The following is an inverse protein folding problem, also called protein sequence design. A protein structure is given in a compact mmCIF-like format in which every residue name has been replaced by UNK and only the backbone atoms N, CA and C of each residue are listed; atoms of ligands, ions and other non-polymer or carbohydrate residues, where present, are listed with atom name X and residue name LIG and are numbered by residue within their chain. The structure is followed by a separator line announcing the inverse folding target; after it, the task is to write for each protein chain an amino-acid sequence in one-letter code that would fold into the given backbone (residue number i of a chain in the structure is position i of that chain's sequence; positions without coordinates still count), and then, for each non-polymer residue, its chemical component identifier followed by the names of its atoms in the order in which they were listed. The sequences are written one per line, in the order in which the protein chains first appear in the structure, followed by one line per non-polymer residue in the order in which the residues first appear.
data_IF_794436051212
#
_entry.id   IF_794436051212
#
_cell.length_a   1.000
_cell.length_b   1.000
_cell.length_c   1.000
_cell.angle_alpha   90.00
_cell.angle_beta   90.00
_cell.angle_gamma   90.00
#
_symmetry.space_group_name_H-M   'P 1'
#
loop_
_entity.id
_entity.type
_entity.pdbx_description
1 polymer ?
#
# COMPACT_ATOMS: atom_id res chain seq x y z
N UNK A 1 -18.54 13.06 -36.71
CA UNK A 1 -18.53 12.28 -36.27
C UNK A 1 -19.11 12.67 -34.83
N UNK A 2 -20.18 11.90 -34.35
CA UNK A 2 -20.77 12.13 -32.93
C UNK A 2 -19.49 11.35 -32.48
N UNK A 3 -19.57 11.96 -30.78
CA UNK A 3 -18.80 10.75 -30.07
C UNK A 3 -19.95 11.01 -28.63
N UNK A 4 -20.89 9.80 -28.27
CA UNK A 4 -21.20 9.64 -26.81
C UNK A 4 -20.32 9.74 -25.91
N UNK A 5 -19.69 10.06 -24.51
CA UNK A 5 -19.44 10.37 -23.27
C UNK A 5 -20.15 9.59 -21.86
N UNK A 6 -19.72 8.45 -21.38
CA UNK A 6 -20.39 7.97 -20.44
C UNK A 6 -19.95 9.16 -19.27
N UNK A 7 -21.04 9.31 -17.96
CA UNK A 7 -20.46 9.87 -16.71
C UNK A 7 -21.45 9.36 -15.65
N UNK A 8 -21.00 9.88 -14.52
CA UNK A 8 -21.56 8.87 -13.18
C UNK A 8 -20.90 7.70 -12.81
N UNK A 9 -19.64 7.42 -13.29
CA UNK A 9 -19.36 6.43 -11.89
C UNK A 9 -19.27 6.51 -10.44
N UNK A 10 -19.79 5.36 -10.04
CA UNK A 10 -20.00 4.96 -8.41
C UNK A 10 -18.54 3.99 -7.55
N UNK A 11 -17.83 4.99 -7.00
CA UNK A 11 -16.94 4.23 -5.96
C UNK A 11 -17.94 3.37 -4.77
N UNK A 12 -17.66 2.21 -4.81
CA UNK A 12 -18.55 2.00 -3.35
C UNK A 12 -17.49 1.20 -2.77
N UNK A 13 -17.16 1.43 -1.60
CA UNK A 13 -16.68 0.64 -0.51
C UNK A 13 -17.09 -0.30 -0.53
N UNK A 14 -16.64 -1.75 -1.11
CA UNK A 14 -17.18 -3.14 -0.80
C UNK A 14 -16.79 -4.57 0.51
N UNK A 15 -15.56 -3.82 0.96
CA UNK A 15 -14.70 -4.73 1.85
C UNK A 15 -14.30 -3.40 2.54
N UNK A 16 -13.95 -3.91 4.09
CA UNK A 16 -13.20 -3.23 5.27
C UNK A 16 -11.98 -4.36 5.92
N UNK A 17 -11.06 -3.66 6.12
CA UNK A 17 -9.65 -4.15 6.79
C UNK A 17 -10.06 -3.80 8.32
N UNK A 18 -9.54 -4.99 9.33
CA UNK A 18 -9.79 -4.47 10.47
C UNK A 18 -8.00 -4.71 11.00
N UNK A 19 -7.86 -3.24 11.37
CA UNK A 19 -5.91 -3.08 11.92
C UNK A 19 -6.20 -3.44 13.09
N UNK A 20 -5.22 -4.40 14.36
CA UNK A 20 -5.54 -4.43 15.79
C UNK A 20 -4.57 -2.79 16.23
N UNK A 21 -3.39 -2.86 15.93
CA UNK A 21 -2.45 -1.99 16.15
C UNK A 21 -2.05 -0.98 14.66
N UNK A 22 -2.60 0.04 14.65
CA UNK A 22 -2.20 0.81 13.47
C UNK A 22 -0.94 1.89 13.57
N UNK A 23 -0.50 1.62 14.68
CA UNK A 23 1.05 2.42 15.14
C UNK A 23 1.90 1.38 14.56
N UNK A 24 2.10 0.15 14.89
CA UNK A 24 2.61 -1.12 14.31
C UNK A 24 2.00 -2.17 13.64
N UNK A 25 1.74 -2.00 12.11
CA UNK A 25 0.84 -2.65 11.32
C UNK A 25 1.91 -2.82 10.16
N UNK A 26 1.23 -4.02 9.27
CA UNK A 26 2.02 -4.23 7.42
C UNK A 26 0.63 -4.21 6.81
N UNK A 27 0.80 -3.95 6.21
CA UNK A 27 -1.17 -3.98 5.26
C UNK A 27 -0.11 -4.19 3.66
N UNK A 28 -0.45 -4.97 2.67
CA UNK A 28 -0.78 -5.78 1.71
C UNK A 28 -1.34 -5.30 0.90
N UNK A 29 -1.33 -5.07 -0.20
CA UNK A 29 -2.73 -4.38 -1.06
C UNK A 29 -2.00 -4.98 -2.90
N UNK A 30 -3.21 -6.00 -3.38
CA UNK A 30 -3.50 -6.08 -4.71
C UNK A 30 -4.12 -5.77 -5.29
N UNK A 31 -4.38 -5.12 -6.83
CA UNK A 31 -5.29 -5.04 -7.93
C UNK A 31 -5.45 -6.36 -8.93
N UNK A 32 -6.11 -5.99 -9.49
CA UNK A 32 -6.95 -7.24 -10.49
C UNK A 32 -6.22 -7.51 -11.63
N UNK A 33 -4.70 -6.34 -12.04
CA UNK A 33 -3.71 -6.97 -12.75
C UNK A 33 -2.64 -7.59 -12.30
N UNK A 34 -2.43 -7.97 -11.07
CA UNK A 34 -1.58 -8.93 -10.34
C UNK A 34 -0.57 -7.87 -9.51
N UNK A 35 -0.91 -6.39 -9.55
CA UNK A 35 0.35 -5.82 -8.54
C UNK A 35 0.00 -5.52 -7.44
N UNK A 36 1.00 -5.29 -6.76
CA UNK A 36 1.32 -5.61 -5.45
C UNK A 36 2.02 -4.54 -4.53
N UNK A 37 1.59 -4.02 -3.43
CA UNK A 37 1.75 -2.78 -2.51
C UNK A 37 2.33 -3.57 -1.44
N UNK A 38 3.48 -2.72 -0.29
CA UNK A 38 3.07 -3.21 0.75
C UNK A 38 3.39 -1.79 1.35
N UNK A 39 2.82 -1.57 2.54
CA UNK A 39 3.08 -0.32 3.28
C UNK A 39 3.16 -1.21 5.06
N UNK A 40 4.49 -0.78 5.67
CA UNK A 40 4.89 -0.92 7.23
C UNK A 40 4.95 0.19 7.65
N UNK A 41 4.20 0.35 8.77
CA UNK A 41 3.86 1.37 10.12
C UNK A 41 4.88 0.94 11.20
N UNK A 42 5.71 1.32 11.37
CA UNK A 42 6.41 1.10 13.15
C UNK A 42 6.16 2.40 13.84
N UNK A 43 5.70 2.30 15.09
CA UNK A 43 5.91 3.50 16.05
C UNK A 43 6.72 2.94 17.08
N UNK A 44 7.57 3.93 17.57
CA UNK A 44 9.11 3.12 18.65
C UNK A 44 8.89 4.81 19.07
N UNK A 45 8.88 5.19 20.67
CA UNK A 45 9.49 5.87 21.71
C UNK A 45 8.94 7.24 20.71
N UNK A 46 7.25 7.48 20.40
CA UNK A 46 6.42 8.65 20.14
C UNK A 46 7.09 9.13 18.33
N UNK A 47 7.95 8.09 17.67
CA UNK A 47 8.12 8.50 16.21
C UNK A 47 7.52 7.38 15.25
N UNK A 48 6.87 7.73 14.45
CA UNK A 48 5.94 6.55 13.32
C UNK A 48 7.25 7.14 12.16
N UNK A 49 7.85 5.67 11.92
CA UNK A 49 8.67 5.42 10.82
C UNK A 49 7.25 4.98 9.64
N UNK A 50 7.49 5.34 8.29
CA UNK A 50 6.04 4.71 7.60
C UNK A 50 7.14 4.16 5.91
N UNK A 51 6.79 2.73 5.73
CA UNK A 51 7.58 2.41 4.62
C UNK A 51 6.60 1.87 3.96
N UNK A 52 6.85 2.56 2.36
CA UNK A 52 6.06 1.98 1.58
C UNK A 52 6.73 1.08 0.12
N UNK A 53 6.38 0.14 -0.73
CA UNK A 53 6.58 -0.19 -1.50
C UNK A 53 5.58 -0.46 -2.61
N UNK A 54 6.17 -0.73 -3.72
CA UNK A 54 5.65 -0.46 -4.96
C UNK A 54 5.69 0.27 -6.29
N UNK A 55 4.80 -0.42 -7.26
CA UNK A 55 4.14 -1.63 -7.46
C UNK A 55 5.04 -2.60 -7.64
N UNK A 56 4.99 -3.89 -7.24
CA UNK A 56 5.41 -5.14 -7.60
C UNK A 56 4.50 -6.18 -8.08
N UNK A 57 5.26 -7.02 -9.28
CA UNK A 57 5.13 -8.07 -9.88
C UNK A 57 4.57 -9.53 -9.20
N UNK A 58 4.64 -10.23 -8.44
CA UNK A 58 4.68 -11.49 -8.03
C UNK A 58 4.83 -12.81 -8.64
N UNK A 59 3.93 -12.75 -9.59
CA UNK A 59 3.60 -13.93 -10.51
C UNK A 59 5.16 -13.69 -11.53
N UNK A 60 5.60 -12.79 -11.87
CA UNK A 60 6.63 -12.68 -12.91
C UNK A 60 8.33 -12.22 -12.41
N UNK A 61 7.99 -12.06 -10.79
CA UNK A 61 9.32 -11.98 -10.11
C UNK A 61 10.17 -10.79 -10.94
N UNK A 62 9.57 -10.05 -11.26
CA UNK A 62 9.92 -9.18 -12.64
C UNK A 62 9.88 -7.85 -11.77
N UNK A 63 10.32 -6.31 -11.80
CA UNK A 63 10.15 -5.53 -11.62
C UNK A 63 9.49 -4.68 -12.41
N UNK A 64 8.34 -4.30 -11.81
CA UNK A 64 7.28 -3.55 -13.19
C UNK A 64 8.61 -2.10 -13.89
N UNK A 65 7.69 -1.83 -14.71
CA UNK A 65 8.67 -0.47 -15.40
C UNK A 65 9.11 0.70 -14.81
N UNK A 66 8.18 0.38 -13.76
CA UNK A 66 8.89 1.72 -12.55
C UNK A 66 8.29 1.02 -11.14
N UNK A 67 9.16 0.75 -10.03
CA UNK A 67 8.79 0.21 -9.15
C UNK A 67 9.17 1.87 -7.92
N UNK A 68 8.51 2.34 -7.32
CA UNK A 68 8.52 2.99 -6.16
C UNK A 68 9.24 2.64 -4.61
N UNK A 69 9.44 3.08 -4.31
CA UNK A 69 10.38 3.03 -2.76
C UNK A 69 9.87 4.29 -2.32
N UNK A 70 9.69 4.49 -0.33
CA UNK A 70 9.44 5.47 0.34
C UNK A 70 9.38 5.37 1.86
N UNK A 71 10.74 5.71 2.08
CA UNK A 71 10.07 6.10 4.06
C UNK A 71 10.38 7.31 4.14
N UNK A 72 9.28 7.37 5.45
CA UNK A 72 9.42 8.63 6.14
C UNK A 72 9.09 8.49 7.81
N UNK A 73 9.57 9.34 8.53
CA UNK A 73 9.92 9.14 9.99
C UNK A 73 8.62 10.82 10.26
N UNK A 74 7.82 10.44 11.28
CA UNK A 74 6.89 11.46 11.45
C UNK A 74 7.13 11.59 13.02
N UNK A 75 6.13 12.91 13.93
CA UNK A 75 5.66 12.20 15.08
C UNK A 75 4.70 11.84 15.30
N UNK A 76 4.43 10.92 16.26
CA UNK A 76 3.46 10.17 16.49
C UNK A 76 2.18 10.74 16.20
N UNK A 77 1.05 10.42 15.42
CA UNK A 77 -0.28 10.81 15.42
C UNK A 77 -1.44 9.94 15.16
N UNK A 78 -2.41 9.53 15.73
CA UNK A 78 -3.09 8.48 15.26
C UNK A 78 -3.80 9.10 13.63
N UNK A 79 -4.57 10.13 13.88
CA UNK A 79 -4.87 10.70 12.74
C UNK A 79 -3.94 10.88 11.51
N UNK A 80 -2.50 11.02 11.79
CA UNK A 80 -2.20 10.96 10.92
C UNK A 80 -1.61 9.32 10.09
N UNK A 81 -1.70 8.91 10.90
CA UNK A 81 -1.11 7.07 10.51
C UNK A 81 -2.31 6.79 9.84
N UNK A 82 -3.79 7.06 10.38
CA UNK A 82 -4.61 6.73 9.65
C UNK A 82 -5.18 7.45 8.26
N UNK A 83 -4.85 8.50 8.01
CA UNK A 83 -4.63 9.07 6.53
C UNK A 83 -3.79 8.42 5.84
N UNK A 84 -2.57 8.17 6.45
CA UNK A 84 -1.68 7.26 5.33
C UNK A 84 -2.60 6.07 5.21
N UNK A 85 -2.33 5.03 5.78
CA UNK A 85 -3.75 4.26 5.75
C UNK A 85 -4.58 3.97 4.54
N UNK A 86 -5.70 5.28 4.81
CA UNK A 86 -6.34 5.96 3.92
C UNK A 86 -6.04 5.89 2.44
N UNK A 87 -5.38 7.15 2.42
CA UNK A 87 -4.65 6.96 1.22
C UNK A 87 -3.35 6.33 0.47
N UNK A 88 -2.87 5.28 0.89
CA UNK A 88 -2.30 3.92 0.31
C UNK A 88 -3.66 3.45 0.44
N UNK A 89 -4.48 3.00 0.67
CA UNK A 89 -5.45 1.56 0.26
C UNK A 89 -6.64 2.81 -0.78
N UNK A 90 -6.64 4.00 -0.91
CA UNK A 90 -7.79 5.14 -1.56
C UNK A 90 -7.35 5.41 -2.89
N UNK A 91 -5.51 4.92 -3.25
CA UNK A 91 -4.93 5.87 -3.99
C UNK A 91 -5.65 5.22 -5.58
N UNK A 92 -6.36 5.64 -6.10
CA UNK A 92 -7.56 5.68 -7.22
C UNK A 92 -6.33 5.37 -8.58
N UNK A 93 -5.14 5.69 -8.83
CA UNK A 93 -3.96 4.68 -9.70
C UNK A 93 -3.82 3.64 -9.32
N UNK A 94 -3.56 3.23 -8.10
CA UNK A 94 -3.09 1.87 -7.95
C UNK A 94 -4.39 1.08 -8.20
N UNK A 95 -5.56 1.27 -7.53
CA UNK A 95 -6.86 0.70 -8.16
C UNK A 95 -7.00 -0.57 -7.44
N UNK A 96 -6.63 -0.75 -5.93
CA UNK A 96 -6.38 -1.85 -5.14
C UNK A 96 -8.07 -2.28 -4.83
N UNK A 97 -7.87 -3.53 -5.18
CA UNK A 97 -9.17 -4.23 -4.73
C UNK A 97 -9.36 -5.44 -4.01
N UNK A 98 -7.78 -5.79 -3.17
CA UNK A 98 -7.97 -6.38 -2.16
C UNK A 98 -6.73 -6.03 -1.18
N UNK A 99 -6.66 -5.96 -0.06
CA UNK A 99 -5.43 -5.87 0.82
C UNK A 99 -5.82 -6.70 2.33
N UNK A 100 -4.88 -6.59 3.06
CA UNK A 100 -4.99 -7.49 4.20
C UNK A 100 -3.88 -7.33 4.98
N UNK A 101 -3.89 -6.89 6.60
CA UNK A 101 -3.08 -6.90 7.34
C UNK A 101 -2.21 -8.66 7.65
N UNK A 102 -0.43 -8.15 7.47
CA UNK A 102 0.23 -9.43 7.27
C UNK A 102 0.90 -9.12 8.73
N UNK A 103 2.15 -9.59 8.70
CA UNK A 103 2.96 -9.82 9.80
C UNK A 103 4.53 -9.18 9.54
N UNK A 104 4.75 -8.03 9.85
CA UNK A 104 5.80 -7.13 9.89
C UNK A 104 7.24 -8.31 9.32
N UNK A 105 7.52 -8.83 9.48
CA UNK A 105 8.24 -9.67 9.33
C UNK A 105 8.64 -10.20 7.64
N UNK A 106 7.29 -10.79 7.60
CA UNK A 106 6.66 -11.08 5.86
C UNK A 106 6.75 -9.92 5.13
N UNK A 107 6.02 -8.78 5.75
CA UNK A 107 6.29 -7.64 4.96
C UNK A 107 8.05 -6.92 4.34
N UNK A 108 8.91 -7.37 5.03
CA UNK A 108 10.42 -6.50 5.26
C UNK A 108 10.60 -7.48 4.10
N UNK A 109 10.17 -8.89 3.99
CA UNK A 109 11.25 -9.70 2.90
C UNK A 109 10.69 -8.75 1.25
N UNK A 110 9.91 -8.12 1.44
CA UNK A 110 9.64 -7.54 -0.13
C UNK A 110 10.42 -6.38 -0.19
N UNK A 111 10.66 -5.51 1.03
CA UNK A 111 11.98 -4.49 0.83
C UNK A 111 13.58 -5.02 0.56
N UNK A 112 13.66 -6.24 1.00
CA UNK A 112 15.31 -6.97 1.04
C UNK A 112 15.10 -7.30 -0.60
N UNK A 113 13.70 -7.68 -1.18
CA UNK A 113 13.62 -8.72 -2.53
C UNK A 113 14.42 -7.64 -3.22
N UNK A 114 14.04 -6.12 -3.21
CA UNK A 114 14.17 -4.88 -4.09
C UNK A 114 15.63 -4.79 -3.85
N UNK A 115 16.47 -4.74 -2.49
CA UNK A 115 17.63 -4.59 -2.61
C UNK A 115 18.45 -5.61 -3.60
N UNK A 116 18.11 -6.81 -4.26
CA UNK A 116 18.66 -7.53 -4.68
C UNK A 116 18.60 -7.15 -6.04
N UNK A 117 17.69 -6.25 -6.35
CA UNK A 117 17.35 -6.14 -7.77
C UNK A 117 17.93 -4.83 -8.23
N UNK A 118 19.01 -4.11 -7.34
CA UNK A 118 19.33 -3.07 -7.64
C UNK A 118 20.58 -2.65 -7.82
#
# INVERSE_FOLDING_TARGET
MNREFEYLARVVVESSINIEDIGNCAIEANNDLGQFWCLIIKTELGWTEVFEVGPINLELNELLKSCNWSYKRIEYSENNISKIIDNFLNDGRRKITQAQEIDVEEAKKYFLNLADFV
#
